data_IF_418264317995
#
_entry.id   IF_418264317995
#
_cell.length_a   1.000
_cell.length_b   1.000
_cell.length_c   1.000
_cell.angle_alpha   90.00
_cell.angle_beta   90.00
_cell.angle_gamma   90.00
#
_symmetry.space_group_name_H-M   'P 1'
#
loop_
_entity.id
_entity.type
_entity.pdbx_description
1 polymer ?
#
# COMPACT_ATOMS: atom_id res chain seq x y z
N UNK A 1 -10.48 18.71 3.47
CA UNK A 1 -9.37 19.94 3.31
C UNK A 1 -8.13 19.14 2.84
N UNK A 2 -7.68 18.11 3.84
CA UNK A 2 -5.67 18.10 3.63
C UNK A 2 -6.12 17.20 1.82
N UNK A 3 -6.89 16.48 1.38
CA UNK A 3 -6.96 15.71 0.04
C UNK A 3 -7.04 16.91 -0.72
N UNK A 4 -7.74 18.12 -0.52
CA UNK A 4 -7.54 19.35 -1.85
C UNK A 4 -6.60 20.04 -1.81
N UNK A 5 -6.30 20.04 -0.48
CA UNK A 5 -4.87 21.22 -0.85
C UNK A 5 -3.43 20.16 -1.26
N UNK A 6 -3.32 19.12 -0.92
CA UNK A 6 -2.68 18.25 -1.89
C UNK A 6 -2.92 18.60 -3.21
N UNK A 7 -4.19 18.18 -3.60
CA UNK A 7 -4.82 18.20 -5.05
C UNK A 7 -3.86 19.79 -5.60
N UNK A 8 -4.48 20.57 -4.67
CA UNK A 8 -3.68 22.01 -5.59
C UNK A 8 -2.29 22.22 -5.40
N UNK A 9 -1.74 21.62 -4.12
CA UNK A 9 0.17 22.14 -4.46
C UNK A 9 0.61 20.87 -3.81
N UNK A 10 1.73 19.94 -4.78
CA UNK A 10 2.14 19.33 -4.38
C UNK A 10 3.44 19.30 -3.40
N UNK A 11 3.65 21.01 -3.53
CA UNK A 11 4.86 21.39 -2.20
C UNK A 11 4.14 21.45 -0.62
N UNK A 12 2.95 21.38 -0.84
CA UNK A 12 2.83 21.86 0.84
C UNK A 12 2.08 23.21 1.29
N UNK A 13 3.02 23.97 0.13
CA UNK A 13 3.05 25.03 0.85
C UNK A 13 1.97 26.30 0.31
N UNK A 14 0.87 26.18 1.37
CA UNK A 14 -0.50 26.81 1.43
C UNK A 14 -0.52 27.13 2.43
N UNK A 15 -1.02 29.27 2.71
CA UNK A 15 -0.88 29.56 3.63
C UNK A 15 -1.92 29.19 4.40
N UNK A 16 -2.17 29.70 6.15
CA UNK A 16 -3.65 29.41 6.64
C UNK A 16 -4.70 30.09 6.19
N UNK A 17 -4.59 30.99 5.34
CA UNK A 17 -5.74 32.17 4.63
C UNK A 17 -6.42 31.07 3.53
N UNK A 18 -5.11 30.47 2.96
CA UNK A 18 -6.34 29.75 1.87
C UNK A 18 -6.68 28.02 2.44
N UNK A 19 -6.21 27.71 3.66
CA UNK A 19 -6.62 26.89 4.20
C UNK A 19 -7.94 27.40 4.67
N UNK A 20 -8.25 28.24 5.07
CA UNK A 20 -9.05 29.22 5.84
C UNK A 20 -10.43 29.42 5.16
N UNK A 21 -9.93 29.91 3.72
CA UNK A 21 -10.87 30.33 2.48
C UNK A 21 -11.41 29.17 1.88
N UNK A 22 -10.54 27.58 1.48
CA UNK A 22 -10.93 26.26 1.16
C UNK A 22 -12.39 25.77 2.23
N UNK A 23 -11.78 25.91 3.45
CA UNK A 23 -12.90 25.81 4.83
C UNK A 23 -14.31 26.43 4.65
N UNK A 24 -13.98 27.66 4.09
CA UNK A 24 -15.23 28.10 4.00
C UNK A 24 -16.25 28.00 2.59
N UNK A 25 -15.00 27.74 1.74
CA UNK A 25 -15.83 27.54 0.54
C UNK A 25 -16.76 26.12 0.14
N UNK A 26 -15.94 25.23 1.32
CA UNK A 26 -16.47 23.89 1.07
C UNK A 26 -17.29 23.98 2.40
N UNK A 27 -17.48 23.88 3.36
CA UNK A 27 -18.45 24.66 4.25
C UNK A 27 -20.32 24.69 3.49
N UNK A 28 -20.02 26.11 2.23
CA UNK A 28 -20.75 26.75 1.80
C UNK A 28 -21.60 25.51 0.85
N UNK A 29 -20.20 25.18 -0.15
CA UNK A 29 -21.00 24.14 -0.82
C UNK A 29 -21.89 23.28 -0.24
N UNK A 30 -21.22 22.71 1.01
CA UNK A 30 -21.89 21.51 1.61
C UNK A 30 -23.21 21.76 2.04
N UNK A 31 -23.72 23.33 2.61
CA UNK A 31 -24.78 23.50 2.69
C UNK A 31 -25.92 23.69 1.57
N UNK A 32 -24.73 23.54 0.26
CA UNK A 32 -26.00 24.08 -1.44
C UNK A 32 -26.44 22.40 -1.77
N UNK A 33 -25.18 21.76 -1.91
CA UNK A 33 -25.02 20.85 -2.92
C UNK A 33 -25.17 19.31 -2.15
N UNK A 34 -24.55 18.90 -0.67
CA UNK A 34 -24.25 18.49 -0.05
C UNK A 34 -23.21 17.26 -0.39
N UNK A 35 -23.78 16.08 -0.74
CA UNK A 35 -23.05 14.55 -0.91
C UNK A 35 -22.61 15.08 -2.78
N UNK A 36 -23.69 16.00 -3.34
CA UNK A 36 -23.39 15.89 -4.79
C UNK A 36 -22.45 17.06 -5.36
N UNK A 37 -22.06 17.55 -4.21
CA UNK A 37 -20.56 18.75 -4.42
C UNK A 37 -19.58 17.68 -5.26
N UNK A 38 -18.55 18.88 -6.15
CA UNK A 38 -17.67 18.00 -6.77
C UNK A 38 -16.64 18.80 -6.82
N UNK A 39 -15.34 18.48 -7.38
CA UNK A 39 -14.24 19.45 -7.22
C UNK A 39 -14.69 20.65 -8.76
N UNK A 40 -15.46 20.22 -9.49
CA UNK A 40 -15.54 21.89 -10.61
C UNK A 40 -16.04 22.78 -9.44
N UNK A 41 -17.05 22.21 -8.15
CA UNK A 41 -17.97 23.44 -7.96
C UNK A 41 -17.06 23.73 -6.97
N UNK A 42 -16.41 22.99 -6.47
CA UNK A 42 -15.27 23.79 -5.23
C UNK A 42 -13.97 24.87 -6.41
N UNK A 43 -13.64 24.22 -7.27
CA UNK A 43 -12.41 24.89 -8.08
C UNK A 43 -13.64 26.34 -8.09
N UNK A 44 -14.51 26.46 -9.29
CA UNK A 44 -15.44 27.15 -9.98
C UNK A 44 -15.64 28.18 -8.45
N UNK A 45 -15.97 28.28 -7.15
CA UNK A 45 -16.12 28.64 -6.19
C UNK A 45 -14.82 29.09 -5.27
N UNK A 46 -13.89 28.95 -6.12
CA UNK A 46 -12.65 29.34 -5.51
C UNK A 46 -12.72 30.29 -6.15
N UNK A 47 -12.60 30.07 -7.50
CA UNK A 47 -12.19 31.39 -8.51
C UNK A 47 -13.03 32.61 -8.35
N UNK A 48 -14.05 32.44 -7.80
CA UNK A 48 -15.11 33.68 -7.75
C UNK A 48 -15.07 34.17 -6.51
N UNK A 49 -13.67 34.24 -5.33
CA UNK A 49 -13.19 34.57 -4.40
C UNK A 49 -12.60 36.54 -5.00
N UNK A 50 -12.82 37.61 -4.48
CA UNK A 50 -11.90 38.43 -4.60
C UNK A 50 -10.46 38.18 -3.90
N UNK A 51 -10.30 37.68 -3.22
CA UNK A 51 -8.97 37.06 -2.71
C UNK A 51 -8.29 36.49 -3.58
N UNK A 52 -7.27 36.81 -4.74
CA UNK A 52 -6.28 36.17 -5.23
C UNK A 52 -5.93 34.79 -4.98
N UNK A 53 -5.65 34.85 -3.84
CA UNK A 53 -4.83 33.54 -2.99
C UNK A 53 -5.39 32.49 -3.25
N UNK A 54 -7.11 32.54 -3.19
CA UNK A 54 -8.27 31.75 -3.18
C UNK A 54 -8.51 31.62 -4.79
N UNK A 55 -7.94 32.47 -5.46
CA UNK A 55 -8.14 31.90 -7.24
C UNK A 55 -6.78 30.71 -7.27
N UNK A 56 -6.06 31.32 -6.54
CA UNK A 56 -4.60 30.69 -7.00
C UNK A 56 -5.27 28.79 -6.71
N UNK A 57 -5.95 28.46 -5.52
CA UNK A 57 -6.33 27.67 -5.07
C UNK A 57 -7.11 26.87 -6.35
N UNK A 58 -8.31 27.30 -6.91
CA UNK A 58 -9.17 27.04 -8.00
C UNK A 58 -8.64 26.56 -8.96
N UNK A 59 -7.24 27.73 -9.24
CA UNK A 59 -6.68 27.16 -10.81
C UNK A 59 -5.86 26.37 -10.56
N UNK A 60 -5.52 25.82 -9.28
CA UNK A 60 -4.28 24.62 -9.33
C UNK A 60 -5.33 23.10 -9.17
N UNK A 61 -6.45 23.08 -8.96
CA UNK A 61 -7.40 22.32 -8.85
C UNK A 61 -7.87 21.83 -10.43
N UNK A 62 -7.36 22.74 -11.26
CA UNK A 62 -7.85 22.00 -12.59
C UNK A 62 -7.72 20.96 -13.27
N UNK A 63 -6.67 20.33 -13.07
CA UNK A 63 -5.88 19.40 -13.26
C UNK A 63 -6.99 18.10 -13.21
N UNK A 64 -7.67 17.99 -11.85
CA UNK A 64 -8.95 17.30 -11.35
C UNK A 64 -10.08 17.52 -11.66
N UNK A 65 -10.31 18.81 -12.14
CA UNK A 65 -11.63 18.96 -12.71
C UNK A 65 -12.44 18.06 -13.80
N UNK A 66 -13.30 17.90 -13.99
CA UNK A 66 -14.20 17.51 -15.44
C UNK A 66 -13.23 17.84 -16.66
N UNK A 67 -12.68 18.77 -16.64
CA UNK A 67 -12.06 18.80 -18.02
C UNK A 67 -10.59 19.13 -17.98
N UNK A 68 -10.11 18.51 -16.78
CA UNK A 68 -8.91 18.51 -16.72
C UNK A 68 -7.70 17.31 -16.68
N UNK A 69 -6.48 16.70 -16.90
CA UNK A 69 -6.64 16.02 -17.33
C UNK A 69 -6.16 14.69 -16.94
N UNK A 70 -6.71 14.95 -15.46
CA UNK A 70 -7.14 14.07 -14.15
C UNK A 70 -8.42 13.75 -14.11
N UNK A 71 -9.28 14.70 -14.95
CA UNK A 71 -10.70 14.61 -15.02
C UNK A 71 -10.91 12.81 -14.58
N UNK A 72 -10.95 12.32 -16.16
CA UNK A 72 -11.43 11.14 -16.25
C UNK A 72 -11.34 10.22 -15.03
N UNK A 73 -10.59 10.20 -14.13
CA UNK A 73 -10.85 9.44 -12.62
C UNK A 73 -11.71 10.31 -11.96
N UNK A 74 -12.29 11.15 -11.87
CA UNK A 74 -13.31 11.94 -11.01
C UNK A 74 -14.31 12.31 -11.31
N UNK A 75 -14.86 11.97 -12.82
CA UNK A 75 -16.19 12.86 -13.84
C UNK A 75 -17.34 11.99 -13.17
N UNK A 76 -16.66 10.62 -12.34
CA UNK A 76 -18.08 9.51 -11.84
C UNK A 76 -17.96 9.90 -10.19
N UNK A 77 -18.95 9.41 -9.94
CA UNK A 77 -19.31 8.88 -8.30
C UNK A 77 -18.50 7.60 -8.73
N UNK A 78 -18.26 8.00 -6.61
CA UNK A 78 -17.19 6.92 -5.79
C UNK A 78 -17.40 5.67 -6.51
N UNK A 79 -17.19 4.88 -7.56
CA UNK A 79 -16.95 3.19 -7.45
C UNK A 79 -15.99 1.86 -6.90
N UNK A 80 -15.37 2.92 -5.81
CA UNK A 80 -14.38 1.86 -5.10
C UNK A 80 -15.45 1.16 -3.52
N UNK A 81 -15.04 0.44 -3.40
CA UNK A 81 -16.05 -0.06 -2.23
C UNK A 81 -15.38 -0.96 -1.34
N UNK A 82 -15.03 -0.65 -0.11
CA UNK A 82 -14.26 -1.37 0.73
C UNK A 82 -15.34 -2.52 1.85
N UNK A 83 -16.15 -2.48 1.29
CA UNK A 83 -17.92 -3.38 1.72
C UNK A 83 -16.96 -4.69 1.51
N UNK A 84 -16.31 -5.12 0.82
CA UNK A 84 -15.86 -6.53 0.50
C UNK A 84 -14.73 -6.92 1.59
N UNK A 85 -14.83 -8.65 2.23
CA UNK A 85 -14.37 -9.00 2.73
C UNK A 85 -12.67 -8.90 2.38
N UNK A 86 -12.28 -8.66 0.94
CA UNK A 86 -10.82 -8.87 0.46
C UNK A 86 -10.95 -7.81 -1.03
N UNK A 87 -9.84 -7.19 -0.07
CA UNK A 87 -9.90 -5.75 -1.64
C UNK A 87 -8.47 -5.67 -2.47
N UNK A 88 -8.40 -5.88 -3.46
CA UNK A 88 -6.58 -5.46 -3.58
C UNK A 88 -6.94 -4.22 -4.51
N UNK A 89 -6.29 -3.50 -4.35
CA UNK A 89 -6.01 -1.79 -4.85
C UNK A 89 -4.32 -2.13 -5.69
N UNK A 90 -4.80 -1.83 -7.14
CA UNK A 90 -3.27 -1.93 -7.75
C UNK A 90 -2.87 -0.24 -8.15
N UNK A 91 -2.06 0.10 -8.22
CA UNK A 91 -1.38 1.81 -8.54
C UNK A 91 -0.67 1.60 -9.88
N UNK A 92 -0.39 0.54 -10.59
CA UNK A 92 0.82 0.53 -11.42
C UNK A 92 0.41 1.36 -12.52
N UNK A 93 -0.63 1.40 -12.78
CA UNK A 93 -1.24 2.68 -13.55
C UNK A 93 -0.87 4.31 -13.95
N UNK A 94 -0.44 4.32 -12.74
CA UNK A 94 -0.34 5.89 -11.89
C UNK A 94 1.06 5.79 -11.87
N UNK A 95 2.02 4.87 -12.19
CA UNK A 95 3.58 5.08 -12.10
C UNK A 95 4.03 6.77 -12.41
N UNK A 96 4.05 6.52 -14.04
CA UNK A 96 4.09 8.15 -14.08
C UNK A 96 3.09 9.16 -14.25
N UNK A 97 2.30 9.30 -12.91
CA UNK A 97 1.22 10.46 -12.74
C UNK A 97 2.00 10.75 -10.97
N UNK A 98 3.01 11.30 -10.54
CA UNK A 98 3.51 11.05 -9.22
C UNK A 98 2.56 11.82 -8.41
N UNK A 99 1.84 13.26 -8.50
CA UNK A 99 0.72 14.04 -8.58
C UNK A 99 -0.53 13.26 -7.92
N UNK A 100 -1.44 12.89 -9.19
CA UNK A 100 -2.22 11.81 -9.10
C UNK A 100 -2.14 10.70 -8.22
N UNK A 101 -0.85 10.07 -8.12
CA UNK A 101 -0.68 9.09 -7.35
C UNK A 101 -0.83 9.21 -5.84
N UNK A 102 0.00 10.78 -5.37
CA UNK A 102 -0.36 10.69 -3.81
C UNK A 102 -1.41 11.07 -3.59
N UNK A 103 -2.31 12.34 -4.37
CA UNK A 103 -3.58 11.99 -4.00
C UNK A 103 -4.38 10.91 -3.94
N UNK A 104 -4.58 10.10 -4.73
CA UNK A 104 -5.59 8.64 -4.65
C UNK A 104 -4.68 7.92 -3.15
N UNK A 105 -3.20 8.30 -3.10
CA UNK A 105 -2.96 7.34 -1.90
C UNK A 105 -3.56 8.38 -0.92
N UNK A 106 -3.75 9.39 -0.28
CA UNK A 106 -4.05 10.32 0.34
C UNK A 106 -5.62 9.96 1.16
N UNK A 107 -6.52 9.63 0.06
CA UNK A 107 -7.70 9.37 -0.20
C UNK A 107 -7.86 7.70 0.22
N UNK A 108 -7.26 7.03 -0.09
CA UNK A 108 -7.09 5.30 0.38
C UNK A 108 -6.88 5.34 1.47
N UNK A 109 -5.86 6.47 2.17
CA UNK A 109 -5.33 6.83 3.56
C UNK A 109 -6.30 7.07 4.49
N UNK A 110 -7.14 7.89 3.80
CA UNK A 110 -8.12 8.57 4.39
C UNK A 110 -9.31 7.95 4.65
N UNK A 111 -9.18 6.88 3.94
CA UNK A 111 -10.92 6.04 3.81
C UNK A 111 -10.42 4.57 4.80
N UNK A 112 -9.16 4.30 4.81
CA UNK A 112 -8.74 3.11 5.34
C UNK A 112 -8.91 3.55 7.21
N UNK A 113 -8.31 4.60 7.58
CA UNK A 113 -8.70 5.28 8.72
C UNK A 113 -9.91 5.33 8.92
N UNK A 114 -10.76 6.17 7.76
CA UNK A 114 -12.39 6.23 8.55
C UNK A 114 -12.84 4.82 9.14
N UNK A 115 -12.32 3.82 8.37
CA UNK A 115 -12.89 2.05 8.49
C UNK A 115 -12.50 1.49 9.61
N UNK A 116 -11.07 1.81 10.06
CA UNK A 116 -10.43 1.53 11.55
C UNK A 116 -10.59 1.94 12.47
N UNK A 117 -10.77 2.97 12.59
CA UNK A 117 -11.13 4.38 14.02
C UNK A 117 -12.72 4.30 13.97
N UNK A 118 -13.14 4.76 13.23
CA UNK A 118 -14.75 4.88 13.21
C UNK A 118 -15.69 3.61 12.85
N UNK A 119 -15.68 2.60 12.13
CA UNK A 119 -15.84 1.09 12.13
C UNK A 119 -16.10 0.27 12.84
N UNK A 120 -16.60 -0.29 12.79
CA UNK A 120 -17.32 -1.71 13.66
C UNK A 120 -15.80 -2.38 14.23
N UNK A 121 -15.54 -2.61 15.25
CA UNK A 121 -14.56 -2.58 15.88
C UNK A 121 -14.64 -4.45 16.67
N UNK A 122 -15.58 -4.92 16.14
CA UNK A 122 -15.48 -6.25 16.63
C UNK A 122 -14.64 -6.73 15.24
N UNK A 123 -14.98 -6.61 14.57
CA UNK A 123 -14.51 -6.99 12.75
C UNK A 123 -12.87 -7.05 12.94
N UNK A 124 -11.93 -8.26 12.84
CA UNK A 124 -10.89 -7.42 12.47
C UNK A 124 -9.96 -7.32 11.35
N UNK A 125 -9.62 -6.77 11.02
CA UNK A 125 -9.00 -5.53 9.65
C UNK A 125 -7.32 -5.82 9.49
N UNK A 126 -7.28 -6.21 8.58
CA UNK A 126 -5.33 -6.30 7.93
C UNK A 126 -5.61 -5.09 6.81
N UNK A 127 -4.65 -4.76 6.90
CA UNK A 127 -4.14 -3.46 5.82
C UNK A 127 -2.87 -4.33 5.44
N UNK A 128 -2.53 -4.67 4.34
CA UNK A 128 -1.28 -5.59 3.45
C UNK A 128 -0.88 -3.75 2.58
N UNK A 129 0.67 -3.92 2.50
CA UNK A 129 1.65 -2.80 1.83
C UNK A 129 2.21 -3.73 1.18
N UNK A 130 2.49 -3.64 0.25
CA UNK A 130 3.32 -4.27 -0.46
C UNK A 130 4.76 -3.22 -1.24
N UNK A 131 5.72 -3.39 -1.60
CA UNK A 131 7.09 -2.54 -1.68
C UNK A 131 6.82 -1.26 -1.29
N UNK A 132 6.67 -1.50 0.33
CA UNK A 132 6.43 0.03 1.32
C UNK A 132 7.64 0.56 0.96
N UNK A 133 8.47 -0.02 0.77
CA UNK A 133 10.02 0.83 0.85
C UNK A 133 10.19 2.29 -0.01
N UNK A 134 9.08 2.56 -0.67
CA UNK A 134 9.36 4.03 -2.15
C UNK A 134 7.52 4.81 -0.90
N UNK A 135 6.98 4.38 -0.32
CA UNK A 135 6.19 4.79 0.65
C UNK A 135 6.05 5.26 1.60
N UNK A 136 7.22 4.84 2.26
CA UNK A 136 7.94 5.08 3.17
C UNK A 136 8.51 6.28 3.33
N UNK A 137 8.94 6.99 2.49
CA UNK A 137 9.85 8.32 1.96
C UNK A 137 9.32 9.88 1.76
N UNK A 138 7.77 9.10 1.71
CA UNK A 138 6.92 10.88 1.43
C UNK A 138 5.73 10.62 2.38
N UNK A 139 6.50 12.17 3.36
CA UNK A 139 4.77 12.68 3.77
C UNK A 139 3.71 12.36 4.80
N UNK A 140 2.74 11.96 4.39
CA UNK A 140 1.39 11.95 4.82
C UNK A 140 1.27 10.32 4.85
N UNK A 141 1.85 9.71 3.67
CA UNK A 141 1.69 8.20 3.74
C UNK A 141 2.32 7.80 5.20
N UNK A 142 3.36 8.04 4.90
CA UNK A 142 4.72 7.53 5.78
C UNK A 142 4.33 8.18 7.12
N UNK A 143 3.90 9.00 7.97
CA UNK A 143 3.32 8.82 8.87
C UNK A 143 1.74 8.00 9.37
N UNK A 144 0.89 8.30 8.45
CA UNK A 144 -0.04 7.37 8.12
C UNK A 144 0.59 5.98 9.02
N UNK A 145 1.51 5.38 8.18
CA UNK A 145 1.82 4.11 8.60
C UNK A 145 2.94 3.79 9.35
N UNK A 146 3.58 5.05 10.43
CA UNK A 146 3.66 4.89 11.14
C UNK A 146 2.75 4.81 12.64
N UNK A 147 2.01 5.67 12.11
CA UNK A 147 0.40 5.78 13.39
C UNK A 147 -0.26 4.27 13.29
N UNK A 148 -0.49 3.78 11.99
CA UNK A 148 -0.79 2.57 12.00
C UNK A 148 -0.28 1.28 12.89
N UNK A 149 0.69 1.08 12.48
CA UNK A 149 1.90 0.30 13.43
C UNK A 149 1.62 0.24 15.15
N UNK A 150 1.47 1.96 15.53
CA UNK A 150 1.56 2.24 16.81
C UNK A 150 -0.11 2.14 17.23
N UNK A 151 -0.95 2.43 16.94
CA UNK A 151 -2.14 2.39 17.55
C UNK A 151 -3.70 1.06 16.56
N UNK A 152 -3.62 1.04 15.26
CA UNK A 152 -4.19 -0.18 15.21
C UNK A 152 -4.55 -1.42 15.69
N UNK A 153 -3.61 -1.60 16.51
CA UNK A 153 -3.63 -2.71 17.32
C UNK A 153 -5.02 -2.56 18.42
N UNK A 154 -5.40 -1.38 18.78
CA UNK A 154 -6.99 -0.96 19.66
C UNK A 154 -8.01 -0.85 19.03
N UNK A 155 -7.53 -0.66 18.04
CA UNK A 155 -9.10 -1.06 16.67
C UNK A 155 -9.26 -1.91 16.12
N UNK A 156 -8.69 -3.11 16.76
CA UNK A 156 -9.07 -4.69 15.89
C UNK A 156 -7.97 -4.79 14.93
N UNK A 157 -7.07 -3.90 14.43
CA UNK A 157 -6.86 -3.61 13.33
C UNK A 157 -4.85 -4.49 13.36
N UNK A 158 -4.40 -4.80 12.02
CA UNK A 158 -3.41 -5.07 11.73
C UNK A 158 -2.64 -4.84 10.56
N UNK A 159 -1.32 -4.21 10.45
CA UNK A 159 -0.65 -4.00 8.86
C UNK A 159 0.68 -4.71 8.81
N UNK A 160 0.61 -5.14 7.85
CA UNK A 160 1.79 -5.81 7.34
C UNK A 160 2.30 -5.46 5.77
N UNK A 161 3.87 -4.76 6.03
CA UNK A 161 4.21 -4.34 5.23
C UNK A 161 5.84 -5.50 4.72
N UNK A 162 5.86 -5.58 3.16
CA UNK A 162 6.76 -5.97 2.78
C UNK A 162 7.76 -5.27 2.06
N UNK A 163 8.85 -5.37 2.54
CA UNK A 163 10.51 -4.46 1.51
C UNK A 163 10.85 -5.76 0.66
N UNK A 164 11.86 -5.40 -0.25
CA UNK A 164 12.53 -6.27 -0.77
C UNK A 164 14.02 -6.52 0.24
N UNK A 165 14.35 -5.15 1.26
CA UNK A 165 15.32 -5.54 1.77
C UNK A 165 14.98 -4.97 2.94
N UNK A 166 16.01 -5.62 4.43
CA UNK A 166 15.91 -5.02 5.49
C UNK A 166 16.35 -4.41 5.75
N UNK A 167 17.47 -3.24 4.76
CA UNK A 167 17.90 -2.03 4.99
C UNK A 167 16.87 -1.28 4.60
N UNK A 168 16.01 -1.52 3.78
CA UNK A 168 14.69 -0.13 3.61
C UNK A 168 14.26 0.13 4.98
N UNK A 169 13.96 -0.71 6.16
CA UNK A 169 12.77 -0.32 6.57
C UNK A 169 13.78 0.53 7.88
N UNK A 170 15.19 0.59 7.41
CA UNK A 170 16.62 1.21 8.21
C UNK A 170 16.93 2.36 7.96
N UNK A 171 16.47 3.00 6.59
CA UNK A 171 17.02 4.00 5.84
C UNK A 171 16.49 5.60 5.94
N UNK A 172 15.30 5.51 6.81
CA UNK A 172 14.79 6.48 7.37
C UNK A 172 14.06 6.43 9.04
N UNK A 173 13.92 7.37 9.47
CA UNK A 173 13.04 7.53 10.83
C UNK A 173 11.64 6.48 10.73
N UNK A 174 10.91 7.08 10.12
CA UNK A 174 9.55 5.90 9.96
C UNK A 174 9.43 4.53 9.72
N UNK A 175 10.92 3.94 8.95
CA UNK A 175 10.64 2.59 8.78
C UNK A 175 11.48 2.03 9.92
N UNK A 176 11.85 2.75 10.93
CA UNK A 176 12.77 2.66 11.97
C UNK A 176 11.27 2.56 13.33
N UNK A 177 10.82 3.30 12.85
CA UNK A 177 9.55 3.34 13.94
C UNK A 177 8.70 1.94 13.79
N UNK A 178 8.33 1.54 12.47
CA UNK A 178 7.88 0.40 12.35
C UNK A 178 8.20 -0.97 12.33
N UNK A 179 9.55 -0.51 12.21
CA UNK A 179 10.82 -2.11 12.68
C UNK A 179 10.68 -2.11 14.17
N UNK A 180 10.55 -1.05 14.90
CA UNK A 180 10.46 -1.43 16.26
C UNK A 180 9.14 -1.48 16.79
N UNK A 181 8.04 -1.01 16.22
CA UNK A 181 6.68 -1.50 16.54
C UNK A 181 6.47 -2.83 16.58
N UNK A 182 7.17 -3.21 15.50
CA UNK A 182 6.58 -4.49 14.78
C UNK A 182 6.51 -5.47 15.82
N UNK A 183 5.89 -5.97 15.94
CA UNK A 183 5.61 -7.63 16.96
C UNK A 183 6.10 -8.71 16.22
N UNK A 184 5.66 -8.93 15.05
CA UNK A 184 6.60 -9.68 14.09
C UNK A 184 7.80 -9.51 13.26
N UNK A 185 8.87 -9.73 13.02
CA UNK A 185 9.42 -9.56 11.55
C UNK A 185 9.87 -11.20 11.17
N UNK A 186 9.68 -11.07 9.72
CA UNK A 186 9.68 -12.11 8.67
C UNK A 186 10.97 -11.68 7.79
N UNK A 187 11.88 -12.63 7.56
CA UNK A 187 13.27 -11.98 7.14
C UNK A 187 13.67 -13.73 5.93
N UNK A 188 13.17 -13.48 4.95
CA UNK A 188 13.69 -14.31 3.47
C UNK A 188 15.19 -14.05 3.21
N UNK A 189 15.89 -14.62 2.50
CA UNK A 189 17.03 -14.95 2.23
C UNK A 189 17.55 -13.61 1.64
N UNK A 190 18.89 -12.85 2.75
CA UNK A 190 19.03 -11.54 2.32
C UNK A 190 20.63 -11.58 1.81
N UNK A 191 20.74 -10.44 1.25
CA UNK A 191 22.37 -9.82 0.99
C UNK A 191 23.50 -10.00 2.35
N UNK A 192 24.38 -11.00 2.68
CA UNK A 192 25.02 -10.77 3.73
C UNK A 192 25.81 -9.40 4.09
N UNK A 193 26.02 -8.41 3.31
CA UNK A 193 25.92 -6.76 3.40
C UNK A 193 25.11 -6.37 3.40
N UNK A 194 24.02 -6.47 3.49
CA UNK A 194 22.40 -6.11 4.19
C UNK A 194 22.51 -6.33 5.52
N UNK A 195 22.58 -7.11 5.47
CA UNK A 195 22.74 -8.22 7.23
C UNK A 195 23.65 -7.17 8.23
N UNK A 196 24.83 -7.30 7.05
CA UNK A 196 26.15 -6.72 8.51
C UNK A 196 26.25 -5.35 8.56
N UNK A 197 25.44 -4.50 7.73
CA UNK A 197 25.09 -3.13 7.46
C UNK A 197 24.31 -2.95 8.62
N UNK A 198 23.31 -3.59 8.85
CA UNK A 198 22.06 -3.15 9.75
C UNK A 198 22.41 -3.28 11.24
N UNK A 199 23.38 -4.74 11.39
CA UNK A 199 23.91 -5.30 12.54
C UNK A 199 25.26 -4.29 13.21
N UNK A 200 25.60 -3.86 12.25
CA UNK A 200 27.26 -3.28 12.73
C UNK A 200 26.71 -1.80 12.76
N UNK A 201 25.52 -1.26 12.98
CA UNK A 201 24.64 0.18 12.91
C UNK A 201 23.57 -0.04 14.56
N UNK A 202 23.50 -1.22 15.12
CA UNK A 202 22.77 -1.58 16.09
C UNK A 202 21.34 -1.45 15.78
N UNK A 203 20.88 -1.81 14.52
CA UNK A 203 19.44 -1.35 14.33
C UNK A 203 18.78 -2.60 13.99
N UNK A 204 19.88 -3.88 13.97
CA UNK A 204 18.50 -4.89 14.58
C UNK A 204 19.27 -5.60 15.16
N UNK A 205 19.20 -5.82 16.43
CA UNK A 205 19.94 -6.32 17.74
C UNK A 205 19.64 -8.05 17.56
N UNK A 206 20.93 -8.23 17.06
CA UNK A 206 20.75 -10.09 16.78
C UNK A 206 22.10 -10.36 17.69
N UNK A 207 22.24 -11.45 18.42
CA UNK A 207 23.55 -12.04 18.78
C UNK A 207 23.98 -12.46 17.80
N UNK A 208 25.88 -12.71 17.47
CA UNK A 208 26.23 -13.02 16.59
C UNK A 208 25.97 -14.66 16.54
N UNK A 209 25.08 -15.26 17.13
CA UNK A 209 24.48 -16.97 17.09
C UNK A 209 23.19 -16.61 15.73
N UNK A 210 22.28 -15.78 15.94
CA UNK A 210 21.64 -15.61 15.38
C UNK A 210 21.91 -14.56 13.99
N UNK A 211 22.71 -13.95 13.73
CA UNK A 211 23.45 -13.14 12.95
C UNK A 211 23.82 -14.63 11.85
N UNK A 212 24.43 -15.35 12.06
CA UNK A 212 24.84 -16.12 11.45
C UNK A 212 23.41 -17.28 11.30
N UNK A 213 22.78 -17.84 11.83
CA UNK A 213 21.40 -18.53 11.62
C UNK A 213 20.50 -17.49 10.46
N UNK A 214 20.73 -16.55 10.40
CA UNK A 214 19.97 -15.25 9.68
C UNK A 214 20.31 -15.25 7.84
N UNK A 215 21.88 -15.72 8.45
CA UNK A 215 22.90 -15.84 6.65
C UNK A 215 22.78 -16.87 6.50
N UNK A 216 22.17 -18.36 6.70
CA UNK A 216 22.16 -19.51 6.43
C UNK A 216 20.29 -20.02 5.62
N UNK A 217 19.61 -18.40 5.83
CA UNK A 217 18.42 -18.67 5.45
C UNK A 217 18.54 -18.40 3.84
N UNK A 218 17.91 -19.33 3.13
CA UNK A 218 17.64 -19.89 1.88
C UNK A 218 16.74 -20.33 1.09
N UNK A 219 16.38 -20.56 -0.19
CA UNK A 219 15.83 -20.74 -0.71
C UNK A 219 16.19 -22.35 -1.35
N UNK A 220 15.53 -22.97 -1.42
CA UNK A 220 16.14 -24.84 -2.30
C UNK A 220 14.49 -24.62 -3.34
N UNK A 221 14.59 -24.13 -4.90
CA UNK A 221 14.07 -23.67 -5.76
C UNK A 221 13.23 -25.63 -5.84
N UNK A 222 11.91 -25.18 -5.73
CA UNK A 222 10.96 -25.87 -6.03
C UNK A 222 10.67 -27.08 -4.70
N UNK A 223 11.45 -26.80 -3.57
CA UNK A 223 11.47 -27.77 -2.44
C UNK A 223 11.01 -27.06 -1.39
N UNK A 224 11.81 -26.24 -1.05
CA UNK A 224 11.04 -25.03 0.07
C UNK A 224 12.00 -23.75 0.05
N UNK A 225 11.04 -22.81 1.30
CA UNK A 225 11.71 -21.17 1.41
C UNK A 225 11.64 -21.70 2.89
N UNK A 226 13.22 -20.94 3.70
CA UNK A 226 13.64 -20.45 4.89
C UNK A 226 12.81 -18.84 4.66
N UNK A 227 12.72 -19.07 6.55
CA UNK A 227 11.79 -17.67 6.96
C UNK A 227 12.71 -17.71 8.21
N UNK A 228 13.38 -16.57 8.51
CA UNK A 228 13.91 -16.23 9.48
C UNK A 228 12.60 -15.48 10.45
N UNK A 229 12.16 -15.72 11.29
CA UNK A 229 11.55 -15.48 12.34
C UNK A 229 11.77 -14.79 13.65
N UNK A 230 11.72 -13.16 14.00
CA UNK A 230 11.65 -12.47 14.81
C UNK A 230 10.32 -11.97 15.47
N UNK A 231 10.32 -12.72 16.99
CA UNK A 231 8.82 -11.90 17.81
C UNK A 231 9.75 -11.85 19.04
N UNK A 232 8.25 -11.86 19.94
CA UNK A 232 8.58 -11.26 21.36
C UNK A 232 8.75 -12.37 22.10
N UNK A 233 8.60 -13.58 21.32
CA UNK A 233 8.78 -14.84 21.71
C UNK A 233 9.73 -15.71 21.76
N UNK A 234 10.86 -15.24 20.75
CA UNK A 234 12.23 -15.37 20.04
C UNK A 234 12.21 -15.62 18.93
N UNK A 235 13.20 -15.89 18.53
CA UNK A 235 13.63 -16.11 16.85
C UNK A 235 13.89 -17.82 16.89
N UNK A 236 13.86 -17.99 15.69
CA UNK A 236 13.46 -19.49 14.72
C UNK A 236 13.45 -18.98 13.51
N UNK A 237 14.32 -20.34 12.87
CA UNK A 237 13.81 -20.49 11.20
C UNK A 237 13.02 -21.73 11.19
N UNK A 238 11.84 -21.15 10.25
CA UNK A 238 11.28 -21.78 9.70
C UNK A 238 10.66 -22.30 8.00
N UNK A 239 10.66 -23.57 7.59
CA UNK A 239 10.60 -23.53 6.34
C UNK A 239 9.10 -24.01 5.49
N UNK A 240 8.87 -23.22 4.55
CA UNK A 240 7.67 -23.00 4.03
C UNK A 240 7.86 -24.20 2.34
N UNK A 241 6.66 -24.97 2.86
CA UNK A 241 7.09 -26.35 2.29
C UNK A 241 5.34 -25.98 1.79
N UNK A 242 5.23 -25.84 0.11
CA UNK A 242 4.30 -25.63 -0.53
C UNK A 242 4.01 -26.40 -1.73
N UNK A 243 2.65 -27.09 -1.71
CA UNK A 243 1.86 -27.77 -2.61
C UNK A 243 1.91 -27.75 -3.85
N UNK A 244 2.48 -28.35 -5.15
CA UNK A 244 2.37 -28.11 -6.42
C UNK A 244 0.90 -27.38 -6.95
N UNK A 245 -0.13 -27.57 -6.33
CA UNK A 245 -0.92 -26.66 -6.71
C UNK A 245 -0.74 -24.87 -6.31
N UNK A 246 -0.44 -24.96 -5.24
CA UNK A 246 -0.14 -23.69 -4.55
C UNK A 246 0.59 -23.04 -5.46
N UNK A 247 2.42 -23.71 -5.63
CA UNK A 247 3.06 -23.30 -6.09
C UNK A 247 2.65 -22.31 -7.47
N UNK A 248 1.63 -23.44 -8.31
CA UNK A 248 0.84 -22.73 -9.67
C UNK A 248 0.22 -21.37 -9.31
N UNK A 249 -0.75 -21.53 -8.16
CA UNK A 249 -1.84 -20.50 -8.12
C UNK A 249 -0.63 -19.35 -7.58
N UNK A 250 0.35 -19.37 -6.78
CA UNK A 250 0.91 -17.92 -6.67
C UNK A 250 2.32 -18.16 -7.96
N UNK A 251 2.70 -18.84 -8.86
CA UNK A 251 3.31 -18.16 -9.75
C UNK A 251 3.48 -17.29 -10.50
N UNK A 252 4.54 -16.93 -10.46
CA UNK A 252 4.74 -15.19 -11.25
C UNK A 252 5.65 -15.95 -12.33
N UNK A 253 6.23 -17.00 -12.94
CA UNK A 253 6.56 -17.36 -14.00
C UNK A 253 5.94 -16.71 -15.11
N UNK A 254 6.42 -16.62 -16.31
CA UNK A 254 5.71 -16.47 -17.06
C UNK A 254 5.66 -17.95 -17.93
N UNK A 255 6.35 -18.73 -18.24
CA UNK A 255 6.05 -20.14 -19.03
C UNK A 255 4.82 -20.53 -18.21
N UNK A 256 4.67 -20.68 -16.44
CA UNK A 256 3.48 -21.34 -16.04
C UNK A 256 2.83 -20.56 -15.93
N UNK A 257 2.22 -19.14 -16.13
CA UNK A 257 1.16 -18.34 -16.29
C UNK A 257 0.63 -18.62 -17.63
N UNK A 258 1.27 -19.07 -18.67
CA UNK A 258 1.07 -19.11 -20.26
C UNK A 258 0.31 -20.67 -20.24
N UNK A 259 0.93 -21.46 -19.50
CA UNK A 259 0.41 -22.42 -19.80
C UNK A 259 -1.01 -23.01 -19.01
N UNK A 260 -1.57 -21.77 -18.08
CA UNK A 260 -2.50 -21.82 -17.18
C UNK A 260 -3.32 -21.40 -17.84
N UNK A 261 -3.09 -20.04 -18.62
CA UNK A 261 -3.97 -19.51 -19.61
C UNK A 261 -4.47 -20.05 -20.58
N UNK A 262 -3.46 -20.76 -21.30
CA UNK A 262 -4.26 -22.01 -22.53
C UNK A 262 -5.28 -22.41 -21.81
N UNK A 263 -5.38 -23.09 -20.82
CA UNK A 263 -6.49 -23.99 -20.20
C UNK A 263 -7.68 -22.91 -19.84
N UNK A 264 -7.53 -21.64 -19.34
CA UNK A 264 -8.37 -20.29 -19.09
C UNK A 264 -8.93 -20.36 -20.73
N UNK A 265 -8.27 -20.24 -21.63
CA UNK A 265 -8.68 -19.61 -23.13
C UNK A 265 -9.38 -20.60 -23.69
N UNK A 266 -9.14 -22.08 -23.59
CA UNK A 266 -10.43 -23.13 -23.76
C UNK A 266 -11.69 -23.38 -22.81
N UNK A 267 -11.86 -22.51 -21.88
CA UNK A 267 -13.08 -21.73 -21.19
C UNK A 267 -12.99 -22.58 -19.82
N UNK A 268 -12.11 -23.64 -19.64
CA UNK A 268 -11.76 -24.26 -17.97
C UNK A 268 -11.62 -22.57 -16.75
N UNK A 269 -12.27 -23.27 -15.90
CA UNK A 269 -12.02 -22.17 -14.52
C UNK A 269 -10.37 -22.22 -14.39
N UNK A 270 -9.72 -20.76 -13.63
CA UNK A 270 -8.41 -20.92 -13.19
C UNK A 270 -8.59 -22.43 -12.50
N UNK A 271 -9.21 -22.90 -11.65
CA UNK A 271 -8.93 -24.03 -10.36
C UNK A 271 -8.20 -25.29 -11.18
N UNK A 272 -9.59 -25.55 -12.54
CA UNK A 272 -9.44 -26.17 -13.56
C UNK A 272 -8.22 -26.57 -14.21
N UNK A 273 -7.92 -25.01 -14.72
CA UNK A 273 -6.85 -25.04 -15.58
C UNK A 273 -5.17 -25.49 -14.55
N UNK A 274 -4.95 -24.94 -13.38
CA UNK A 274 -4.23 -25.68 -12.84
C UNK A 274 -3.95 -27.26 -12.70
N UNK A 275 -5.34 -27.63 -12.50
CA UNK A 275 -4.94 -29.10 -12.26
C UNK A 275 -4.84 -30.20 -13.65
N UNK A 276 -5.02 -29.44 -14.71
CA UNK A 276 -4.98 -29.77 -15.97
C UNK A 276 -3.16 -29.26 -16.11
N UNK A 277 -2.21 -28.26 -15.65
CA UNK A 277 -1.31 -28.53 -16.15
C UNK A 277 -0.87 -29.30 -15.19
N UNK A 278 -1.15 -29.31 -13.95
CA UNK A 278 -0.13 -30.80 -12.71
C UNK A 278 -0.43 -32.20 -13.62
N UNK A 279 -1.69 -32.24 -14.00
CA UNK A 279 -1.97 -33.07 -14.70
C UNK A 279 -0.64 -33.80 -15.87
N UNK A 280 -0.69 -32.55 -16.98
CA UNK A 280 0.00 -32.84 -18.39
C UNK A 280 1.35 -32.71 -17.46
N UNK A 281 1.88 -31.86 -16.27
CA UNK A 281 3.23 -32.68 -15.84
C UNK A 281 3.80 -33.75 -15.06
N UNK A 282 2.85 -34.60 -14.65
CA UNK A 282 2.77 -35.81 -14.17
C UNK A 282 2.97 -36.44 -15.03
N UNK A 283 1.95 -36.34 -16.30
CA UNK A 283 2.56 -37.46 -17.58
C UNK A 283 3.67 -37.34 -18.17
N UNK A 284 4.48 -36.34 -18.19
CA UNK A 284 6.02 -36.22 -18.57
C UNK A 284 7.18 -36.50 -17.89
N UNK A 285 6.43 -37.02 -16.91
CA UNK A 285 7.71 -37.17 -15.81
C UNK A 285 7.49 -38.69 -15.69
N UNK A 286 6.45 -39.42 -15.76
CA UNK A 286 6.05 -40.62 -15.87
C UNK A 286 6.74 -41.65 -17.36
#
# INVERSE_FOLDING_TARGET
>A
VSLLLNMASQSGNISDIQTTGLKKALHDLWKEKGKEATIDDVASRLLNFEDGRLKDIGTQLYPFTSEGGYGRYFKKGNNVSFKNKFTVLELDELQGKKHLRQVILLQLILQIQHDVYLGDRSRKKIVVVDEAWDLLKEGEVASFMEAAYRKFRKYNGAVLIATQSVSDLYENPVGRAIAENSATMCLLGQKPEAIESVTKKGQLELSPAYVNLLKSVHTEAGVFSEIFVKSERGYGIYRLIVDDYSKLLYSTSPDELSAIQRWIDEGYSNTEAIHKVLEERKARNS
#
